data_IF_678727222847
#
_entry.id   IF_678727222847
#
_cell.length_a   1.000
_cell.length_b   1.000
_cell.length_c   1.000
_cell.angle_alpha   90.00
_cell.angle_beta   90.00
_cell.angle_gamma   90.00
#
_symmetry.space_group_name_H-M   'P 1'
#
loop_
_entity.id
_entity.type
_entity.pdbx_description
1 polymer ?
#
# COMPACT_ATOMS: atom_id res chain seq x y z
N UNK A 1 17.50 65.99 14.12
CA UNK A 1 16.38 65.18 12.89
C UNK A 1 16.26 63.35 13.59
N UNK A 2 15.90 62.47 14.01
CA UNK A 2 15.96 61.47 13.89
C UNK A 2 15.80 60.66 12.95
N UNK A 3 16.92 59.51 12.24
CA UNK A 3 16.79 58.62 11.46
C UNK A 3 16.96 57.30 11.82
N UNK A 4 15.54 56.61 12.60
CA UNK A 4 15.77 54.88 12.85
C UNK A 4 15.84 53.99 11.79
N UNK A 5 16.93 53.85 10.76
CA UNK A 5 16.47 52.51 10.07
C UNK A 5 16.42 51.53 10.66
N UNK A 6 15.26 51.16 10.74
CA UNK A 6 14.53 49.92 11.05
C UNK A 6 14.96 48.54 10.51
N UNK A 7 16.00 47.29 11.43
CA UNK A 7 16.31 46.22 10.92
C UNK A 7 14.69 45.70 10.44
N UNK A 8 14.63 45.45 9.11
CA UNK A 8 14.10 43.80 9.22
C UNK A 8 14.64 42.79 8.52
N UNK A 9 15.30 41.71 9.67
CA UNK A 9 15.36 40.49 8.78
C UNK A 9 14.31 40.02 8.18
N UNK A 10 14.37 39.58 7.12
CA UNK A 10 14.02 38.48 5.91
C UNK A 10 14.23 37.33 6.69
N UNK A 11 13.54 36.16 7.52
CA UNK A 11 13.43 34.98 7.62
C UNK A 11 12.91 34.34 5.83
N UNK A 12 14.28 34.10 5.49
CA UNK A 12 13.98 33.19 4.73
C UNK A 12 13.16 32.10 4.60
N UNK A 13 12.14 32.28 4.35
CA UNK A 13 11.12 30.78 4.75
C UNK A 13 11.79 29.21 4.08
N UNK A 14 12.29 28.69 5.01
CA UNK A 14 12.05 27.48 4.57
C UNK A 14 11.12 26.68 3.62
N UNK A 15 10.60 26.97 3.08
CA UNK A 15 9.89 26.04 2.24
C UNK A 15 10.22 24.31 2.23
N UNK A 16 9.46 24.10 3.47
CA UNK A 16 9.99 22.23 3.32
C UNK A 16 8.62 21.92 2.32
N UNK A 17 9.05 21.83 1.33
CA UNK A 17 8.17 20.69 0.34
C UNK A 17 7.93 19.23 0.74
N UNK A 18 6.80 19.04 1.55
CA UNK A 18 6.52 17.34 2.13
C UNK A 18 5.92 17.44 0.50
N UNK A 19 6.59 17.16 -0.57
CA UNK A 19 5.67 15.97 -1.63
C UNK A 19 4.59 15.65 -1.64
N UNK A 20 2.99 16.36 -1.54
CA UNK A 20 2.04 15.41 -1.56
C UNK A 20 2.21 14.34 -2.68
N UNK A 21 1.96 13.39 -2.68
CA UNK A 21 1.97 11.93 -3.52
C UNK A 21 0.37 12.58 -4.00
N UNK A 22 0.03 12.63 -5.66
CA UNK A 22 -1.54 12.38 -5.90
C UNK A 22 -1.99 11.36 -5.47
N UNK A 23 -3.39 11.33 -4.98
CA UNK A 23 -3.54 9.98 -4.13
C UNK A 23 -4.31 9.18 -5.76
N UNK A 24 -4.79 9.99 -6.46
CA UNK A 24 -5.19 9.59 -8.25
C UNK A 24 -3.92 8.46 -8.91
N UNK A 25 -2.84 9.30 -8.60
CA UNK A 25 -1.63 8.98 -9.02
C UNK A 25 -1.39 7.07 -8.71
N UNK A 26 -1.52 7.45 -7.20
CA UNK A 26 -0.81 6.33 -6.45
C UNK A 26 -2.47 5.04 -6.87
N UNK A 27 -3.57 5.78 -7.13
CA UNK A 27 -4.14 4.67 -7.23
C UNK A 27 -4.70 4.25 -8.65
N UNK A 28 -3.97 5.24 -9.74
CA UNK A 28 -4.17 4.70 -11.29
C UNK A 28 -2.71 3.50 -11.56
N UNK A 29 -1.50 3.62 -10.91
CA UNK A 29 -0.77 3.02 -10.43
C UNK A 29 -0.69 1.62 -10.12
N UNK A 30 -1.81 1.48 -8.94
CA UNK A 30 -2.21 -0.16 -8.73
C UNK A 30 -2.97 -0.46 -9.36
N UNK A 31 -4.42 0.17 -10.18
CA UNK A 31 -4.94 -0.80 -10.81
C UNK A 31 -4.38 -1.23 -11.89
N UNK A 32 -2.86 -0.34 -12.42
CA UNK A 32 -2.24 -0.91 -13.50
C UNK A 32 -1.55 -2.46 -13.48
N UNK A 33 -0.96 -1.86 -12.21
CA UNK A 33 -0.43 -3.60 -11.74
C UNK A 33 -1.03 -4.63 -11.52
N UNK A 34 -2.28 -4.28 -10.40
CA UNK A 34 -3.19 -5.50 -10.60
C UNK A 34 -4.07 -6.20 -12.22
N UNK A 35 -3.96 -4.96 -12.91
CA UNK A 35 -4.18 -5.63 -14.20
C UNK A 35 -2.77 -6.20 -15.03
N UNK A 36 -1.73 -6.23 -14.81
CA UNK A 36 -0.74 -6.73 -15.39
C UNK A 36 -0.21 -8.14 -15.01
N UNK A 37 -0.49 -8.12 -13.78
CA UNK A 37 -0.17 -9.28 -12.32
C UNK A 37 -1.50 -10.54 -12.66
N UNK A 38 -2.78 -10.04 -13.24
CA UNK A 38 -3.96 -10.63 -13.64
C UNK A 38 -3.76 -11.26 -15.07
N UNK A 39 -3.40 -10.37 -16.14
CA UNK A 39 -3.01 -10.61 -17.58
C UNK A 39 -3.11 -11.91 -17.60
N UNK A 40 -1.64 -12.58 -17.65
CA UNK A 40 -0.90 -13.71 -17.53
C UNK A 40 -1.53 -14.74 -17.16
N UNK A 41 -2.62 -14.55 -16.09
CA UNK A 41 -2.96 -15.46 -15.43
C UNK A 41 -4.86 -16.22 -15.57
N UNK A 42 -4.55 -16.91 -16.39
CA UNK A 42 -5.85 -17.77 -17.01
C UNK A 42 -6.73 -18.90 -16.54
N UNK A 43 -7.92 -18.98 -15.98
CA UNK A 43 -8.73 -20.26 -15.47
C UNK A 43 -8.71 -21.02 -16.65
N UNK A 44 -8.60 -22.31 -16.62
CA UNK A 44 -8.79 -23.52 -17.15
C UNK A 44 -7.21 -24.13 -17.87
N UNK A 45 -6.26 -22.85 -18.17
CA UNK A 45 -5.29 -22.43 -18.51
C UNK A 45 -3.53 -22.29 -18.15
N UNK A 46 -3.67 -21.82 -17.16
CA UNK A 46 -2.51 -21.46 -16.11
C UNK A 46 -2.35 -22.44 -15.51
N UNK A 47 -1.19 -22.89 -15.45
CA UNK A 47 -1.15 -24.51 -14.66
C UNK A 47 -0.14 -23.88 -13.20
N UNK A 48 0.30 -24.59 -12.12
CA UNK A 48 0.78 -24.31 -10.75
C UNK A 48 2.27 -24.02 -11.32
N UNK A 49 3.24 -24.86 -12.11
CA UNK A 49 4.26 -24.93 -12.10
C UNK A 49 4.79 -23.64 -13.04
N UNK A 50 3.66 -23.18 -13.95
CA UNK A 50 4.12 -21.36 -14.35
C UNK A 50 3.76 -20.95 -13.61
N UNK A 51 2.74 -20.99 -12.79
CA UNK A 51 2.67 -19.55 -11.52
C UNK A 51 4.17 -20.21 -10.37
N UNK A 52 4.38 -21.17 -9.87
CA UNK A 52 5.68 -21.14 -9.17
C UNK A 52 6.65 -20.62 -10.09
N UNK A 53 7.34 -20.84 -11.65
CA UNK A 53 8.19 -20.46 -12.14
C UNK A 53 7.95 -18.91 -12.35
N UNK A 54 6.76 -18.19 -12.35
CA UNK A 54 6.72 -16.59 -12.75
C UNK A 54 6.74 -16.08 -11.50
N UNK A 55 5.82 -16.83 -10.37
CA UNK A 55 5.83 -15.65 -9.05
C UNK A 55 6.64 -15.76 -8.13
N UNK A 56 7.25 -17.45 -7.92
CA UNK A 56 8.00 -18.05 -7.25
C UNK A 56 7.43 -18.26 -6.34
N UNK A 57 7.87 -18.46 -4.95
CA UNK A 57 7.89 -19.51 -3.67
C UNK A 57 6.55 -18.95 -3.16
N UNK A 58 4.99 -19.47 -3.03
CA UNK A 58 4.08 -18.23 -2.15
C UNK A 58 3.96 -18.13 -0.83
N UNK A 59 3.38 -17.48 -0.51
CA UNK A 59 2.87 -16.68 0.95
C UNK A 59 2.65 -18.01 1.62
N UNK A 60 1.78 -18.67 1.40
CA UNK A 60 1.51 -19.72 2.19
C UNK A 60 0.65 -20.55 0.87
N UNK A 61 1.01 -22.14 1.54
CA UNK A 61 0.12 -22.88 0.30
C UNK A 61 -0.98 -23.72 1.39
N UNK A 62 -2.16 -24.05 1.25
CA UNK A 62 -3.60 -24.74 1.89
C UNK A 62 -3.30 -25.91 1.34
N UNK A 63 -4.49 -27.10 1.29
CA UNK A 63 -4.90 -28.15 1.18
C UNK A 63 -3.76 -28.85 0.13
N UNK A 64 -2.57 -29.27 0.77
CA UNK A 64 -1.85 -29.93 0.24
C UNK A 64 -1.11 -29.22 -0.77
N UNK A 65 -0.67 -28.08 -0.79
CA UNK A 65 -0.51 -26.91 -2.18
C UNK A 65 -1.47 -27.44 -3.21
N UNK A 66 -2.68 -27.30 -2.78
CA UNK A 66 -4.14 -27.14 -4.35
C UNK A 66 -4.45 -26.09 -3.67
N UNK A 67 -3.80 -24.64 -3.16
CA UNK A 67 -4.77 -23.15 -2.97
C UNK A 67 -3.17 -22.76 -2.10
N UNK A 68 -2.54 -21.45 -3.49
CA UNK A 68 -1.52 -20.80 -3.02
C UNK A 68 -2.22 -19.57 -2.86
N UNK A 69 -1.31 -18.57 -2.09
CA UNK A 69 -1.70 -17.57 -1.46
C UNK A 69 -0.33 -16.53 -1.48
N UNK A 70 -0.60 -15.44 -2.48
CA UNK A 70 0.99 -14.38 -2.44
C UNK A 70 0.31 -12.82 -2.00
N UNK A 71 1.13 -12.67 -0.84
CA UNK A 71 0.69 -11.37 -0.47
C UNK A 71 1.56 -10.03 -0.72
N UNK A 72 0.87 -9.05 -1.64
CA UNK A 72 1.65 -7.91 -2.04
C UNK A 72 1.81 -6.58 -0.68
N UNK A 73 2.43 -5.59 -1.35
CA UNK A 73 1.76 -4.46 -0.50
C UNK A 73 2.13 -3.43 -1.45
N UNK A 74 1.23 -2.77 -1.43
CA UNK A 74 1.32 -1.03 -1.90
C UNK A 74 1.98 -0.10 -0.90
N UNK A 75 3.27 0.72 -1.66
CA UNK A 75 3.27 1.44 -0.94
C UNK A 75 2.97 2.94 -0.91
N UNK A 76 3.45 3.70 0.04
CA UNK A 76 2.85 5.63 -0.34
C UNK A 76 2.70 6.06 -1.83
N UNK A 77 4.00 5.50 -2.88
CA UNK A 77 4.34 6.06 -4.33
C UNK A 77 3.70 4.80 -5.08
N UNK A 78 2.92 3.99 -4.72
CA UNK A 78 2.11 3.29 -5.51
C UNK A 78 2.59 2.19 -6.04
N UNK A 79 4.04 1.73 -5.91
CA UNK A 79 4.78 0.86 -5.83
C UNK A 79 4.36 -0.80 -4.98
N UNK A 80 4.22 -1.41 -6.46
CA UNK A 80 3.84 -2.71 -5.72
C UNK A 80 4.76 -3.38 -5.62
N UNK A 81 5.31 -4.13 -3.79
CA UNK A 81 5.99 -5.22 -3.35
C UNK A 81 5.52 -6.50 -2.68
N UNK A 82 5.92 -7.67 -3.11
CA UNK A 82 5.81 -8.86 -2.57
C UNK A 82 6.24 -8.77 -1.45
N UNK A 83 5.18 -9.42 -0.66
CA UNK A 83 5.86 -9.94 0.62
C UNK A 83 7.06 -10.80 0.94
N UNK A 84 8.42 -10.48 0.87
CA UNK A 84 9.38 -11.91 0.93
C UNK A 84 10.15 -11.89 2.48
N UNK A 85 10.31 -12.62 2.55
CA UNK A 85 10.89 -13.00 3.93
C UNK A 85 11.97 -12.70 4.93
N UNK A 86 12.76 -11.25 4.41
CA UNK A 86 13.35 -10.43 4.78
C UNK A 86 13.26 -9.19 4.44
N UNK A 87 12.85 -8.17 5.04
CA UNK A 87 12.95 -7.14 4.99
C UNK A 87 12.69 -6.63 6.61
N UNK A 88 13.71 -7.21 7.39
CA UNK A 88 14.05 -5.80 8.92
C UNK A 88 14.22 -4.78 8.47
N UNK A 89 13.79 -3.32 9.08
CA UNK A 89 13.67 -2.26 9.01
C UNK A 89 13.04 -1.71 7.72
N UNK A 90 12.72 -0.35 8.07
CA UNK A 90 11.89 0.66 8.21
C UNK A 90 10.56 0.81 7.01
N UNK A 91 9.39 0.45 7.85
CA UNK A 91 8.18 0.35 8.07
C UNK A 91 7.59 2.04 8.82
N UNK A 92 7.54 2.54 8.06
CA UNK A 92 6.58 4.04 8.07
C UNK A 92 5.40 3.47 8.85
N UNK A 93 4.97 4.22 9.71
CA UNK A 93 4.00 4.24 10.46
C UNK A 93 2.39 3.84 9.88
N UNK A 94 2.16 4.49 8.94
CA UNK A 94 1.38 4.05 7.72
C UNK A 94 1.53 2.48 7.27
N UNK A 95 0.65 1.56 7.76
CA UNK A 95 0.50 0.50 7.47
C UNK A 95 0.02 -0.06 6.09
N UNK A 96 0.96 -0.41 5.25
CA UNK A 96 0.52 -0.45 3.79
C UNK A 96 -0.75 -1.15 3.36
N UNK A 97 -1.14 -0.62 2.45
CA UNK A 97 -2.26 -1.53 2.21
C UNK A 97 -2.11 -3.05 1.71
N UNK A 98 -2.24 -4.07 2.14
CA UNK A 98 -1.96 -5.55 1.67
C UNK A 98 -3.36 -5.93 0.89
N UNK A 99 -2.99 -6.59 -0.34
CA UNK A 99 -3.45 -6.99 -1.16
C UNK A 99 -2.73 -9.06 -1.46
N UNK A 100 -3.44 -10.01 -1.18
CA UNK A 100 -3.74 -11.21 -1.07
C UNK A 100 -3.94 -12.02 -2.64
N UNK A 101 -3.27 -12.07 -3.48
CA UNK A 101 -3.55 -13.31 -4.60
C UNK A 101 -3.73 -14.62 -4.02
N UNK A 102 -5.13 -15.13 -4.45
CA UNK A 102 -5.34 -16.18 -4.31
C UNK A 102 -5.76 -17.45 -5.14
N UNK A 103 -5.14 -18.17 -5.48
CA UNK A 103 -4.99 -19.20 -6.54
C UNK A 103 -5.49 -20.22 -6.25
N UNK A 104 -6.44 -21.10 -7.09
CA UNK A 104 -7.34 -22.63 -6.51
C UNK A 104 -6.76 -23.00 -8.15
N UNK A 105 -6.32 -24.14 -7.72
CA UNK A 105 -5.90 -25.28 -8.89
C UNK A 105 -6.66 -26.69 -8.45
N UNK A 106 -6.85 -27.36 -9.53
CA UNK A 106 -8.05 -28.40 -10.00
C UNK A 106 -6.96 -29.11 -10.21
N UNK A 107 -7.59 -30.40 -10.62
CA UNK A 107 -6.74 -32.10 -11.53
C UNK A 107 -6.28 -31.48 -12.55
N UNK A 108 -5.06 -32.08 -12.74
CA UNK A 108 -4.30 -32.06 -13.48
C UNK A 108 -3.00 -30.73 -13.38
N UNK A 109 -3.16 -30.16 -11.79
CA UNK A 109 -2.71 -28.65 -11.38
C UNK A 109 -3.03 -27.76 -12.15
N UNK A 110 -3.91 -27.46 -12.69
CA UNK A 110 -4.35 -26.39 -13.36
C UNK A 110 -5.33 -25.41 -12.31
N UNK A 111 -5.17 -24.05 -12.78
CA UNK A 111 -5.98 -22.86 -12.44
C UNK A 111 -7.24 -23.25 -13.09
N UNK A 112 -8.09 -23.24 -11.53
CA UNK A 112 -9.54 -23.47 -11.48
C UNK A 112 -10.33 -22.14 -11.28
N UNK A 113 -9.28 -21.56 -10.60
CA UNK A 113 -9.64 -19.86 -9.96
C UNK A 113 -9.00 -19.35 -9.27
N UNK A 114 -8.76 -17.70 -9.88
CA UNK A 114 -8.39 -17.01 -9.01
C UNK A 114 -9.18 -15.72 -8.36
N UNK A 115 -8.37 -15.23 -7.41
CA UNK A 115 -9.44 -13.33 -6.50
C UNK A 115 -7.84 -12.87 -5.85
N UNK A 116 -8.23 -11.62 -5.97
CA UNK A 116 -7.52 -10.43 -5.30
C UNK A 116 -8.26 -9.67 -4.04
N UNK A 117 -7.72 -10.31 -3.14
CA UNK A 117 -8.55 -9.89 -1.91
C UNK A 117 -7.91 -8.60 -1.25
N UNK A 118 -8.27 -7.61 -1.25
CA UNK A 118 -7.96 -6.58 -0.88
C UNK A 118 -8.16 -6.12 0.64
N UNK A 119 -6.92 -5.87 1.39
CA UNK A 119 -7.51 -5.46 3.05
C UNK A 119 -7.58 -4.08 3.34
N UNK A 120 -8.84 -3.54 2.84
CA UNK A 120 -9.23 -2.11 3.26
C UNK A 120 -9.60 -1.71 4.93
N UNK A 121 -8.35 -2.21 5.18
CA UNK A 121 -8.46 -1.65 6.54
C UNK A 121 -8.37 0.09 6.75
N UNK A 122 -9.78 0.21 6.67
CA UNK A 122 -9.61 1.94 6.50
C UNK A 122 -9.03 2.69 8.15
N UNK A 123 -8.57 3.50 7.30
CA UNK A 123 -7.27 4.12 7.97
C UNK A 123 -8.44 4.87 9.11
N UNK A 124 -9.01 4.68 10.48
CA UNK A 124 -9.56 5.07 11.43
C UNK A 124 -8.60 6.44 11.51
N UNK A 125 -8.99 7.59 11.08
CA UNK A 125 -8.45 9.06 11.93
C UNK A 125 -8.42 8.80 13.56
N UNK A 126 -7.43 9.09 14.08
CA UNK A 126 -7.56 8.87 15.55
C UNK A 126 -8.42 9.98 15.61
N UNK A 127 -9.42 10.06 16.95
CA UNK A 127 -10.28 11.04 17.24
C UNK A 127 -9.55 12.24 17.03
N UNK A 128 -10.32 13.19 16.17
CA UNK A 128 -9.58 14.68 16.17
C UNK A 128 -9.52 14.97 18.10
N UNK A 129 -8.57 15.12 18.86
CA UNK A 129 -8.14 15.47 20.19
C UNK A 129 -8.92 16.77 19.96
N UNK A 130 -10.47 17.02 20.87
CA UNK A 130 -11.37 17.72 20.75
C UNK A 130 -10.72 18.83 21.35
N UNK A 131 -10.50 20.17 20.61
CA UNK A 131 -10.08 21.41 20.96
C UNK A 131 -10.41 21.38 22.03
N UNK A 132 -9.59 21.92 23.37
CA UNK A 132 -9.17 22.66 24.59
C UNK A 132 -10.16 23.86 24.32
N UNK A 133 -11.05 23.69 24.20
CA UNK A 133 -11.32 25.31 24.51
C UNK A 133 -11.39 25.38 26.25
N UNK A 134 -10.31 26.27 26.77
CA UNK A 134 -10.95 26.66 28.16
C UNK A 134 -12.27 27.82 27.93
N UNK A 135 -13.68 27.25 28.33
CA UNK A 135 -14.84 28.04 28.57
C UNK A 135 -14.16 28.83 29.74
N UNK A 136 -13.67 29.77 29.95
CA UNK A 136 -13.66 30.63 30.66
C UNK A 136 -13.86 32.23 31.17
N UNK A 137 -15.43 32.43 31.11
CA UNK A 137 -16.19 33.43 30.92
C UNK A 137 -16.49 33.65 31.97
N UNK A 138 -16.32 34.35 33.45
CA UNK A 138 -17.31 35.29 34.17
C UNK A 138 -18.01 34.83 34.73
N UNK A 139 -18.44 35.33 35.87
CA UNK A 139 -18.32 36.96 36.34
C UNK A 139 -16.99 37.74 36.99
#
# INVERSE_FOLDING_TARGET
MRSRALLLALPIGLALGVGCVDPGVVQEKARAFEAGLLEPIQDGRTTRQEVLLRLGTPSAAFEGGRILTYDFVVDLSGEWRRVGTSVLSDWSYALPRTTTLVLVFGPEDRLVRHSLVKDLRKVEQPPREAASTPQGQAP
#
